data_IF_663816959747
#
_entry.id   IF_663816959747
#
_cell.length_a   1.000
_cell.length_b   1.000
_cell.length_c   1.000
_cell.angle_alpha   90.00
_cell.angle_beta   90.00
_cell.angle_gamma   90.00
#
_symmetry.space_group_name_H-M   'P 1'
#
loop_
_entity.id
_entity.type
_entity.pdbx_description
1 polymer ?
#
# COMPACT_ATOMS: atom_id res chain seq x y z
N UNK A 1 -23.67 -4.51 -40.64
CA UNK A 1 -22.64 -4.37 -40.11
C UNK A 1 -21.85 -5.48 -38.53
N UNK A 2 -22.79 -4.75 -37.33
CA UNK A 2 -22.11 -5.13 -36.13
C UNK A 2 -22.93 -6.00 -35.61
N UNK A 3 -24.60 -5.73 -36.03
CA UNK A 3 -25.29 -6.38 -36.04
C UNK A 3 -25.30 -8.33 -36.68
N UNK A 4 -25.13 -8.05 -37.63
CA UNK A 4 -25.26 -9.16 -38.35
C UNK A 4 -23.56 -9.63 -38.32
N UNK A 5 -22.97 -9.33 -37.24
CA UNK A 5 -22.05 -10.16 -36.71
C UNK A 5 -22.04 -10.73 -35.34
N UNK A 6 -23.26 -10.43 -34.72
CA UNK A 6 -23.74 -10.61 -33.20
C UNK A 6 -22.89 -9.88 -32.58
N UNK A 7 -22.20 -8.85 -32.66
CA UNK A 7 -21.10 -7.92 -32.00
C UNK A 7 -21.93 -6.37 -31.66
N UNK A 8 -21.38 -6.09 -30.39
CA UNK A 8 -21.73 -4.78 -30.01
C UNK A 8 -21.16 -3.42 -30.40
N UNK A 9 -21.26 -2.50 -30.70
CA UNK A 9 -21.06 -1.22 -31.18
C UNK A 9 -20.39 -0.46 -30.28
N UNK A 10 -19.38 -0.45 -29.37
CA UNK A 10 -18.89 0.35 -28.43
C UNK A 10 -17.98 1.43 -28.55
N UNK A 11 -18.34 2.69 -28.13
CA UNK A 11 -17.67 3.95 -27.95
C UNK A 11 -16.84 4.38 -27.22
N UNK A 12 -15.23 4.31 -27.88
CA UNK A 12 -14.26 3.57 -26.91
C UNK A 12 -13.56 5.03 -26.36
N UNK A 13 -14.09 6.26 -27.58
CA UNK A 13 -13.46 7.26 -26.81
C UNK A 13 -14.11 8.77 -27.38
N UNK A 14 -14.84 9.03 -26.94
CA UNK A 14 -15.66 9.89 -26.54
C UNK A 14 -15.09 11.33 -26.64
N UNK A 15 -14.14 11.76 -26.23
CA UNK A 15 -13.12 13.23 -27.07
C UNK A 15 -12.20 12.91 -27.92
N UNK A 16 -12.77 12.26 -28.95
CA UNK A 16 -11.92 12.30 -30.41
C UNK A 16 -13.05 12.95 -30.99
N UNK A 17 -12.19 13.56 -31.73
CA UNK A 17 -13.33 14.34 -33.14
C UNK A 17 -13.33 13.97 -34.27
N UNK A 18 -13.99 13.09 -34.59
CA UNK A 18 -14.89 12.02 -34.54
C UNK A 18 -14.94 11.24 -33.45
N UNK A 19 -16.09 11.18 -32.79
CA UNK A 19 -15.97 9.90 -32.35
C UNK A 19 -15.61 8.34 -32.37
N UNK A 20 -14.38 7.60 -31.44
CA UNK A 20 -14.18 6.29 -32.15
C UNK A 20 -15.32 5.50 -31.75
N UNK A 21 -15.70 4.61 -32.61
CA UNK A 21 -16.75 3.81 -31.99
C UNK A 21 -15.90 2.18 -32.67
N UNK A 22 -15.88 1.18 -31.70
CA UNK A 22 -15.15 0.11 -32.10
C UNK A 22 -15.99 -1.11 -32.30
N UNK A 23 -16.25 -2.25 -33.04
CA UNK A 23 -17.16 -3.66 -33.17
C UNK A 23 -16.64 -4.20 -31.92
N UNK A 24 -16.87 -4.84 -30.92
CA UNK A 24 -16.31 -5.76 -29.64
C UNK A 24 -17.88 -6.73 -29.35
N UNK A 25 -17.73 -7.11 -28.49
CA UNK A 25 -18.23 -8.15 -27.30
C UNK A 25 -18.03 -6.94 -25.79
N UNK A 26 -18.92 -6.81 -25.38
CA UNK A 26 -19.00 -5.70 -24.65
C UNK A 26 -18.80 -6.44 -22.98
N UNK A 27 -19.49 -8.01 -23.20
CA UNK A 27 -19.61 -8.66 -22.11
C UNK A 27 -18.55 -9.38 -22.05
N UNK A 28 -17.08 -10.17 -22.62
CA UNK A 28 -16.05 -10.03 -23.02
C UNK A 28 -14.72 -9.17 -22.21
N UNK A 29 -15.23 -7.74 -22.94
CA UNK A 29 -14.52 -7.05 -22.33
C UNK A 29 -14.48 -6.36 -21.39
N UNK A 30 -15.44 -6.07 -20.69
CA UNK A 30 -15.80 -6.11 -18.88
C UNK A 30 -15.26 -7.02 -18.57
N UNK A 31 -15.46 -8.28 -18.81
CA UNK A 31 -14.39 -9.44 -18.07
C UNK A 31 -13.11 -9.45 -18.15
N UNK A 32 -12.74 -9.43 -19.23
CA UNK A 32 -11.03 -9.15 -19.00
C UNK A 32 -10.88 -7.52 -18.67
N UNK A 33 -11.04 -7.04 -18.47
CA UNK A 33 -10.63 -5.79 -18.27
C UNK A 33 -11.24 -5.82 -16.20
N UNK A 34 -11.86 -6.31 -16.01
CA UNK A 34 -12.20 -6.44 -14.15
C UNK A 34 -11.40 -7.81 -14.08
N UNK A 35 -10.86 -8.65 -14.78
CA UNK A 35 -9.64 -9.56 -14.37
C UNK A 35 -7.99 -8.96 -14.46
N UNK A 36 -8.00 -8.33 -15.73
CA UNK A 36 -6.84 -7.11 -15.24
C UNK A 36 -6.79 -6.42 -14.57
N UNK A 37 -7.78 -5.98 -14.38
CA UNK A 37 -7.58 -4.68 -12.69
C UNK A 37 -7.57 -5.40 -11.09
N UNK A 38 -8.46 -7.20 -11.21
CA UNK A 38 -8.02 -7.39 -10.12
C UNK A 38 -6.56 -8.28 -9.85
N UNK A 39 -5.82 -8.65 -11.46
CA UNK A 39 -4.43 -9.18 -11.29
C UNK A 39 -3.70 -7.67 -11.34
N UNK A 40 -3.48 -6.86 -11.32
CA UNK A 40 -3.07 -5.50 -11.41
C UNK A 40 -3.35 -5.14 -9.50
N UNK A 41 -3.99 -5.15 -9.09
CA UNK A 41 -4.43 -4.91 -7.78
C UNK A 41 -3.53 -6.06 -6.80
N UNK A 42 -3.69 -7.37 -7.31
CA UNK A 42 -2.92 -8.43 -6.76
C UNK A 42 -1.22 -8.23 -6.46
N UNK A 43 -0.96 -7.28 -7.72
CA UNK A 43 0.58 -7.19 -8.13
C UNK A 43 0.61 -6.13 -7.54
N UNK A 44 0.07 -5.16 -7.15
CA UNK A 44 0.26 -3.85 -6.31
C UNK A 44 0.88 -4.45 -5.08
N UNK A 45 2.14 -4.53 -4.43
CA UNK A 45 2.92 -4.97 -3.17
C UNK A 45 1.85 -3.64 -2.31
N UNK A 46 1.17 -4.45 -1.78
CA UNK A 46 0.24 -3.33 -0.22
C UNK A 46 1.48 -3.72 0.60
N UNK A 47 2.48 -2.57 0.84
CA UNK A 47 3.55 -2.20 1.67
C UNK A 47 2.49 -2.03 3.13
N UNK A 48 2.32 -2.69 3.75
CA UNK A 48 1.53 -2.74 4.86
C UNK A 48 2.87 -1.92 5.89
N UNK A 49 2.07 -1.12 6.72
CA UNK A 49 3.03 -0.05 7.33
C UNK A 49 2.77 -0.65 8.96
N UNK A 50 3.29 -0.90 9.76
CA UNK A 50 3.82 -1.57 11.05
C UNK A 50 4.34 -0.63 11.80
N UNK A 51 2.88 0.16 12.99
CA UNK A 51 3.96 0.94 13.91
C UNK A 51 4.28 0.38 15.17
N UNK A 52 5.16 0.44 15.69
CA UNK A 52 6.14 0.25 16.72
C UNK A 52 6.05 1.15 17.73
N UNK A 53 5.71 0.95 19.08
CA UNK A 53 5.82 2.40 20.47
C UNK A 53 6.80 1.78 21.24
N UNK A 54 7.98 2.98 21.10
CA UNK A 54 9.25 3.05 22.36
C UNK A 54 9.03 4.09 23.72
N UNK A 55 9.26 3.66 24.55
CA UNK A 55 9.25 4.52 25.75
C UNK A 55 10.61 4.81 25.95
N UNK A 56 11.05 6.26 26.37
CA UNK A 56 12.28 6.49 27.09
C UNK A 56 12.96 6.12 28.00
N UNK A 57 12.20 5.45 28.95
CA UNK A 57 12.83 4.48 30.22
C UNK A 57 12.34 3.24 29.75
N UNK A 58 12.43 2.34 28.19
CA UNK A 58 12.38 1.08 28.23
C UNK A 58 13.43 0.68 28.82
N UNK A 59 13.56 -0.92 29.48
CA UNK A 59 14.13 -1.59 30.05
C UNK A 59 14.88 -2.49 29.03
N UNK A 60 16.40 -2.82 28.71
CA UNK A 60 17.00 -3.49 27.98
C UNK A 60 16.25 -4.89 27.28
N UNK A 61 15.83 -5.75 28.20
CA UNK A 61 14.95 -6.82 28.08
C UNK A 61 13.91 -6.43 26.89
N UNK A 62 12.88 -5.71 27.19
CA UNK A 62 11.61 -5.15 26.28
C UNK A 62 12.21 -4.11 24.71
N UNK A 63 13.33 -3.74 25.04
CA UNK A 63 14.16 -3.27 23.44
C UNK A 63 14.43 -4.59 22.64
N UNK A 64 14.91 -5.06 23.47
CA UNK A 64 15.94 -6.28 22.35
C UNK A 64 14.80 -6.94 21.91
N UNK A 65 13.60 -7.38 22.52
CA UNK A 65 12.27 -7.83 22.27
C UNK A 65 11.86 -6.96 21.06
N UNK A 66 11.95 -6.08 21.41
CA UNK A 66 10.36 -5.01 19.99
C UNK A 66 11.55 -5.13 18.71
N UNK A 67 12.86 -4.55 18.71
CA UNK A 67 14.12 -4.58 17.94
C UNK A 67 13.97 -6.05 17.09
N UNK A 68 13.52 -6.90 17.45
CA UNK A 68 13.22 -8.63 17.13
C UNK A 68 12.63 -8.82 16.00
N UNK A 69 11.07 -8.22 16.70
CA UNK A 69 9.98 -7.79 15.61
C UNK A 69 10.19 -6.76 15.08
N UNK A 70 10.63 -5.92 14.95
CA UNK A 70 10.94 -4.67 13.98
C UNK A 70 11.75 -5.33 13.02
N UNK A 71 13.08 -6.07 13.66
CA UNK A 71 13.19 -7.00 12.34
C UNK A 71 12.86 -8.05 11.59
N UNK A 72 11.60 -8.73 12.56
CA UNK A 72 10.98 -9.55 11.31
C UNK A 72 9.87 -8.61 10.41
N UNK A 73 9.33 -7.60 10.82
CA UNK A 73 8.33 -6.99 10.31
C UNK A 73 9.41 -6.80 9.18
N UNK A 74 10.47 -6.04 8.98
CA UNK A 74 11.36 -5.64 7.83
C UNK A 74 11.83 -6.67 6.97
N UNK A 75 11.99 -7.55 7.27
CA UNK A 75 12.38 -9.16 6.86
C UNK A 75 10.81 -9.56 5.89
N UNK A 76 9.88 -9.35 6.58
CA UNK A 76 8.59 -9.31 5.86
C UNK A 76 8.02 -8.60 4.48
N UNK A 77 8.87 -7.42 4.58
CA UNK A 77 8.90 -6.17 3.23
C UNK A 77 7.80 -5.75 3.89
N UNK A 78 7.16 -5.37 5.65
CA UNK A 78 6.24 -4.20 5.83
C UNK A 78 7.54 -3.06 6.16
N UNK A 79 6.79 -1.85 5.91
CA UNK A 79 7.87 -0.93 6.33
C UNK A 79 7.12 -0.51 7.80
N UNK A 80 8.18 -0.24 8.63
CA UNK A 80 8.23 -0.17 10.05
C UNK A 80 8.12 1.47 10.56
N UNK A 81 7.25 1.92 11.38
CA UNK A 81 7.02 3.37 11.89
C UNK A 81 6.89 3.34 13.38
N UNK A 82 8.18 3.25 13.90
CA UNK A 82 8.85 3.79 14.97
C UNK A 82 8.44 5.12 15.96
N UNK A 83 7.69 5.39 16.93
CA UNK A 83 7.06 6.56 17.67
C UNK A 83 7.82 6.15 19.16
N UNK A 84 8.73 6.88 19.37
CA UNK A 84 8.88 7.54 20.88
C UNK A 84 7.69 8.15 21.65
N UNK A 85 7.16 7.08 22.53
CA UNK A 85 6.53 8.41 23.27
C UNK A 85 7.01 8.77 24.61
N UNK A 86 6.95 10.21 24.67
CA UNK A 86 7.04 10.70 25.55
C UNK A 86 6.43 11.04 26.90
N UNK A 87 6.18 11.23 28.14
CA UNK A 87 5.21 11.48 28.94
C UNK A 87 5.62 12.58 30.07
N UNK A 88 4.86 13.96 30.16
CA UNK A 88 5.32 14.99 30.79
C UNK A 88 6.56 15.42 31.06
N UNK A 89 6.99 15.30 32.14
CA UNK A 89 8.57 16.04 31.94
C UNK A 89 9.79 15.54 30.53
N UNK A 90 9.51 14.38 30.01
CA UNK A 90 10.06 14.23 29.17
C UNK A 90 10.45 14.65 27.76
N UNK A 91 9.16 15.37 27.97
CA UNK A 91 9.18 16.38 26.35
C UNK A 91 10.18 16.99 26.03
N UNK A 92 11.29 17.42 27.26
CA UNK A 92 12.26 18.65 27.26
C UNK A 92 13.05 18.17 26.68
N UNK A 93 13.16 16.52 26.72
CA UNK A 93 14.68 15.95 26.32
C UNK A 93 14.35 14.87 24.78
N UNK A 94 14.27 15.48 24.48
CA UNK A 94 13.82 15.02 23.00
C UNK A 94 15.42 13.93 22.63
N UNK A 95 16.90 14.18 23.53
CA UNK A 95 17.88 13.62 23.12
C UNK A 95 18.12 12.32 23.86
N UNK A 96 17.23 11.94 24.84
CA UNK A 96 16.91 10.77 25.10
C UNK A 96 16.23 9.67 24.06
N UNK A 97 15.47 10.44 23.10
CA UNK A 97 14.87 9.54 22.18
C UNK A 97 15.64 9.32 21.38
N UNK A 98 16.68 10.28 20.42
CA UNK A 98 17.88 9.73 20.04
C UNK A 98 18.62 9.27 20.26
N UNK A 99 18.55 9.10 21.29
CA UNK A 99 20.18 8.22 22.21
C UNK A 99 19.84 6.75 21.77
N UNK A 100 18.11 6.11 21.98
CA UNK A 100 16.90 5.14 21.74
C UNK A 100 17.03 4.77 20.00
N UNK A 101 17.24 5.47 19.59
CA UNK A 101 17.35 5.65 18.02
C UNK A 101 18.13 5.18 17.47
N UNK A 102 19.88 5.65 17.76
CA UNK A 102 20.81 5.29 17.51
C UNK A 102 21.33 3.91 17.71
N UNK A 103 20.66 3.59 18.93
CA UNK A 103 20.98 2.03 19.20
C UNK A 103 20.48 0.78 18.65
#
# INVERSE_FOLDING_TARGET
>A
MAQELGLDLVEVADQANPPVCRVMDYGKFKYEHSQKAKESRKKATRVLVKEMKYRPKIGVGDFATKTRKVEGFLSEGSKVKITIMFRGREMQHPELGRRILDR
#
